data_IF_358864385201
#
_entry.id   IF_358864385201
#
_cell.length_a   1.000
_cell.length_b   1.000
_cell.length_c   1.000
_cell.angle_alpha   90.00
_cell.angle_beta   90.00
_cell.angle_gamma   90.00
#
_symmetry.space_group_name_H-M   'P 1'
#
loop_
_entity.id
_entity.type
_entity.pdbx_description
1 polymer ?
#
# COMPACT_ATOMS: atom_id res chain seq x y z
N UNK A 1 -12.34 8.40 15.63
CA UNK A 1 -11.41 7.96 15.25
C UNK A 1 -10.66 9.21 14.97
N UNK A 2 -9.13 9.53 15.29
CA UNK A 2 -8.07 10.78 14.50
C UNK A 2 -7.85 9.76 13.44
N UNK A 3 -7.84 10.64 12.41
CA UNK A 3 -6.84 9.64 11.29
C UNK A 3 -5.31 9.97 11.95
N UNK A 4 -4.44 9.02 11.38
CA UNK A 4 -2.94 9.13 12.04
C UNK A 4 -1.88 8.97 10.96
N UNK A 5 -1.44 10.06 10.82
CA UNK A 5 -0.32 10.33 9.47
C UNK A 5 1.12 11.44 9.86
N UNK A 6 2.47 10.74 9.56
CA UNK A 6 3.16 11.38 10.00
C UNK A 6 3.77 12.98 9.14
N UNK A 7 2.70 12.89 7.79
CA UNK A 7 3.00 13.79 7.34
C UNK A 7 1.90 15.07 8.09
N UNK A 8 2.66 15.97 8.05
CA UNK A 8 1.86 17.40 8.92
C UNK A 8 0.86 18.27 8.14
N UNK A 9 1.13 17.94 6.53
CA UNK A 9 0.18 18.62 5.73
C UNK A 9 -1.18 18.34 5.49
N UNK A 10 -0.94 16.43 5.43
CA UNK A 10 -1.46 15.90 4.99
C UNK A 10 -2.93 15.93 6.63
N UNK A 11 -2.24 15.83 7.87
CA UNK A 11 -3.06 16.36 9.43
C UNK A 11 -3.51 17.72 9.39
N UNK A 12 -3.47 18.70 8.55
CA UNK A 12 -3.90 20.09 8.35
C UNK A 12 -5.00 19.82 7.58
N UNK A 13 -4.56 19.00 6.17
CA UNK A 13 -6.01 19.34 5.31
C UNK A 13 -6.90 18.21 6.11
N UNK A 14 -6.81 17.34 6.82
CA UNK A 14 -7.80 16.23 6.96
C UNK A 14 -7.92 16.80 8.02
N UNK A 15 -7.87 17.78 9.01
CA UNK A 15 -8.43 17.96 9.92
C UNK A 15 -9.43 19.21 9.90
N UNK A 16 -9.22 19.90 8.07
CA UNK A 16 -10.67 20.91 7.58
C UNK A 16 -11.76 19.85 6.83
N UNK A 17 -11.77 18.29 6.77
CA UNK A 17 -12.57 18.27 6.58
C UNK A 17 -14.33 17.91 7.21
N UNK A 18 -13.94 18.06 8.42
CA UNK A 18 -15.02 17.60 9.29
C UNK A 18 -16.10 18.66 9.58
N UNK A 19 -15.59 20.22 9.22
CA UNK A 19 -17.13 21.14 9.20
C UNK A 19 -17.58 21.16 7.74
N UNK A 20 -16.55 20.46 6.86
CA UNK A 20 -17.75 20.82 5.42
C UNK A 20 -18.48 19.75 5.54
N UNK A 21 -18.18 18.52 6.03
CA UNK A 21 -19.03 17.80 6.33
C UNK A 21 -20.29 17.81 7.38
N UNK A 22 -20.16 17.74 8.33
CA UNK A 22 -21.11 17.97 8.92
C UNK A 22 -22.08 18.80 8.50
N UNK A 23 -21.51 20.26 7.91
CA UNK A 23 -22.19 21.27 7.16
C UNK A 23 -23.44 20.41 5.73
N UNK A 24 -22.25 19.90 4.84
CA UNK A 24 -23.61 18.84 3.97
C UNK A 24 -24.11 18.12 4.61
N UNK A 25 -24.58 17.27 5.41
CA UNK A 25 -25.05 16.38 6.31
C UNK A 25 -26.35 16.97 7.22
N UNK A 26 -26.30 18.42 7.43
CA UNK A 26 -26.75 19.01 7.73
C UNK A 26 -28.33 19.62 6.97
N UNK A 27 -27.46 20.06 5.97
CA UNK A 27 -28.25 20.55 4.72
C UNK A 27 -29.21 18.82 4.05
N UNK A 28 -28.42 18.33 3.61
CA UNK A 28 -29.15 16.90 3.37
C UNK A 28 -30.36 16.78 4.40
N UNK A 29 -30.23 16.88 5.79
CA UNK A 29 -31.19 16.26 6.26
C UNK A 29 -32.42 17.57 6.36
N UNK A 30 -32.37 18.87 6.40
CA UNK A 30 -32.92 19.75 6.27
C UNK A 30 -33.53 19.89 4.74
N UNK A 31 -32.85 19.29 3.55
CA UNK A 31 -33.52 18.99 2.40
C UNK A 31 -34.67 17.44 2.40
N UNK A 32 -34.32 16.96 3.24
CA UNK A 32 -35.38 15.60 3.67
C UNK A 32 -36.18 15.82 4.29
N UNK A 33 -36.21 16.88 5.39
CA UNK A 33 -37.10 17.60 5.79
C UNK A 33 -38.10 18.51 5.31
N UNK A 34 -37.87 18.98 4.55
CA UNK A 34 -38.48 19.78 3.60
C UNK A 34 -39.03 19.16 2.53
N UNK A 35 -38.60 18.14 2.10
CA UNK A 35 -39.26 17.09 1.27
C UNK A 35 -40.88 16.42 1.66
N UNK A 36 -40.64 16.07 2.90
CA UNK A 36 -41.80 15.33 4.07
C UNK A 36 -42.44 16.52 4.56
N UNK A 37 -42.25 17.56 4.67
CA UNK A 37 -43.04 18.67 4.48
C UNK A 37 -43.88 19.02 3.41
N UNK A 38 -43.64 18.73 2.00
CA UNK A 38 -44.12 19.24 0.66
C UNK A 38 -43.49 20.37 -0.01
N UNK A 39 -42.39 21.03 0.88
CA UNK A 39 -41.66 22.22 0.40
C UNK A 39 -40.91 21.84 -0.63
N UNK A 40 -41.33 21.83 -1.98
CA UNK A 40 -40.23 21.60 -3.04
C UNK A 40 -39.21 22.72 -3.32
N UNK A 41 -39.44 23.91 -3.38
CA UNK A 41 -38.98 24.89 -3.85
C UNK A 41 -37.49 24.99 -3.07
N UNK A 42 -37.88 24.79 -1.18
CA UNK A 42 -36.40 24.92 -0.58
C UNK A 42 -36.11 23.46 -0.34
N UNK A 43 -36.04 22.07 -0.97
CA UNK A 43 -35.63 21.02 -1.47
C UNK A 43 -34.48 21.65 -2.61
N UNK A 44 -35.19 21.94 -3.59
CA UNK A 44 -34.64 22.17 -4.70
C UNK A 44 -33.14 23.46 -4.71
N UNK A 45 -33.75 24.21 -3.98
CA UNK A 45 -32.71 25.48 -3.75
C UNK A 45 -31.36 24.96 -2.53
N UNK A 46 -31.57 23.85 -1.60
CA UNK A 46 -31.02 23.18 -0.78
C UNK A 46 -30.03 22.30 -2.01
N UNK A 47 -30.68 21.51 -2.78
CA UNK A 47 -29.78 20.02 -3.50
C UNK A 47 -28.52 21.36 -4.67
N UNK A 48 -29.41 22.41 -4.89
CA UNK A 48 -28.16 23.16 -5.49
C UNK A 48 -27.33 24.03 -4.94
N UNK A 49 -27.27 24.03 -4.04
CA UNK A 49 -26.50 24.92 -2.87
C UNK A 49 -25.32 23.94 -2.49
N UNK A 50 -25.67 22.69 -2.53
CA UNK A 50 -25.03 21.23 -2.34
C UNK A 50 -24.23 20.77 -3.06
N UNK A 51 -24.91 20.93 -4.54
CA UNK A 51 -24.15 20.52 -5.63
C UNK A 51 -22.98 21.52 -6.76
N UNK A 52 -23.74 23.11 -6.22
CA UNK A 52 -22.23 23.83 -6.65
C UNK A 52 -21.40 24.31 -5.58
N UNK A 53 -21.30 23.96 -4.75
CA UNK A 53 -20.67 24.35 -3.72
C UNK A 53 -20.05 23.28 -2.46
N UNK A 54 -20.97 22.39 -1.97
CA UNK A 54 -20.36 21.81 -0.74
C UNK A 54 -19.47 20.56 -1.16
N UNK A 55 -20.41 20.03 -2.15
CA UNK A 55 -19.77 18.95 -2.97
C UNK A 55 -18.32 19.36 -3.42
N UNK A 56 -18.48 20.79 -4.44
CA UNK A 56 -16.80 20.58 -4.61
C UNK A 56 -15.69 21.01 -3.85
N UNK A 57 -16.19 21.55 -2.44
CA UNK A 57 -15.62 21.64 -1.86
C UNK A 57 -14.78 20.43 -1.01
N UNK A 58 -15.64 19.60 -0.99
CA UNK A 58 -14.95 17.92 -0.46
C UNK A 58 -13.60 17.79 -1.28
N UNK A 59 -14.54 17.33 -2.76
CA UNK A 59 -13.64 17.32 -3.94
C UNK A 59 -12.15 17.99 -3.65
N UNK A 60 -12.38 19.27 -3.79
CA UNK A 60 -11.04 19.90 -3.63
C UNK A 60 -10.15 19.56 -2.59
N UNK A 61 -10.64 19.30 -1.05
CA UNK A 61 -9.93 18.64 0.09
C UNK A 61 -9.59 17.50 -0.30
N UNK A 62 -10.32 16.38 -0.99
CA UNK A 62 -9.89 14.61 -0.92
C UNK A 62 -8.80 14.95 -2.35
N UNK A 63 -9.09 15.73 -3.20
CA UNK A 63 -7.69 15.96 -4.67
C UNK A 63 -6.28 16.78 -3.45
N UNK A 64 -6.71 17.74 -2.96
CA UNK A 64 -5.28 17.42 -1.61
C UNK A 64 -4.55 16.67 -1.35
N UNK A 65 -5.65 15.97 -0.43
CA UNK A 65 -5.18 14.92 0.69
C UNK A 65 -4.44 13.73 -0.57
N UNK A 66 -5.45 13.52 -1.62
CA UNK A 66 -4.26 12.24 -2.29
C UNK A 66 -3.27 13.26 -3.08
N UNK A 67 -3.23 14.24 -3.82
CA UNK A 67 -2.00 14.29 -3.99
C UNK A 67 -0.61 14.38 -3.05
N UNK A 68 -1.20 14.84 -2.01
CA UNK A 68 -0.23 14.86 -0.79
C UNK A 68 0.56 13.51 -0.60
N UNK A 69 -0.74 12.47 -0.63
CA UNK A 69 0.02 10.90 -0.03
C UNK A 69 0.55 10.59 -1.18
N UNK A 70 0.55 10.60 -2.82
CA UNK A 70 1.13 10.66 -3.56
C UNK A 70 2.18 11.34 -3.51
N UNK A 71 2.33 12.83 -3.93
CA UNK A 71 4.23 13.00 -3.26
C UNK A 71 4.65 12.65 -2.28
N UNK A 72 4.49 11.91 -1.52
CA UNK A 72 4.84 11.51 -0.25
C UNK A 72 5.24 10.02 -0.33
N UNK A 73 4.87 9.51 -1.52
CA UNK A 73 5.30 8.18 -2.11
C UNK A 73 6.69 8.48 -3.14
N UNK A 74 7.51 7.99 -2.33
CA UNK A 74 8.85 8.25 -2.80
C UNK A 74 9.43 6.77 -2.53
N UNK A 75 9.19 5.87 -3.97
CA UNK A 75 9.82 4.39 -3.42
C UNK A 75 11.26 4.36 -3.61
N UNK A 76 11.95 3.89 -3.43
CA UNK A 76 13.69 3.68 -3.10
C UNK A 76 13.82 2.20 -3.67
N UNK A 77 14.85 2.16 -4.55
CA UNK A 77 15.19 0.84 -5.04
C UNK A 77 16.36 0.40 -4.35
N UNK A 78 16.37 -0.57 -3.53
CA UNK A 78 16.91 -1.23 -2.49
C UNK A 78 17.82 -2.17 -3.42
N UNK A 79 19.48 -2.36 -3.61
CA UNK A 79 19.72 -2.99 -3.88
C UNK A 79 20.98 -4.47 -2.90
N UNK A 80 20.02 -5.36 -3.36
CA UNK A 80 21.09 -6.73 -2.60
C UNK A 80 21.79 -7.19 -2.66
N UNK A 81 23.45 -7.48 -2.37
CA UNK A 81 24.31 -8.15 -2.73
C UNK A 81 24.71 -9.22 -1.62
N UNK A 82 25.62 -10.19 -2.63
CA UNK A 82 26.32 -11.60 -2.30
C UNK A 82 27.19 -11.95 -1.43
N UNK A 83 27.97 -10.44 -1.85
CA UNK A 83 29.72 -10.52 -1.42
C UNK A 83 29.95 -8.74 -1.01
N UNK A 84 28.76 -8.12 -0.31
CA UNK A 84 28.58 -6.79 -0.12
C UNK A 84 29.29 -5.83 -1.10
N UNK A 85 29.51 -5.97 -2.18
CA UNK A 85 30.37 -4.71 -3.66
C UNK A 85 29.18 -4.81 -4.71
N UNK A 86 28.70 -6.00 -5.17
CA UNK A 86 28.21 -6.30 -6.26
C UNK A 86 26.72 -6.60 -6.58
N UNK A 87 25.43 -5.41 -6.88
CA UNK A 87 24.94 -5.35 -7.02
C UNK A 87 23.88 -6.76 -7.37
N UNK A 88 22.80 -7.83 -6.93
CA UNK A 88 22.80 -8.76 -7.24
C UNK A 88 21.14 -8.44 -7.84
N UNK A 89 20.08 -7.50 -7.01
CA UNK A 89 18.89 -7.88 -7.10
C UNK A 89 18.71 -6.26 -6.79
N UNK A 90 17.95 -5.50 -7.71
CA UNK A 90 17.32 -4.20 -7.13
C UNK A 90 15.56 -4.68 -6.93
N UNK A 91 15.49 -3.72 -6.03
CA UNK A 91 14.05 -3.87 -5.01
C UNK A 91 13.25 -2.62 -5.05
N UNK A 92 12.16 -2.35 -5.92
CA UNK A 92 11.84 -1.12 -5.48
C UNK A 92 10.53 -1.39 -4.15
N UNK A 93 11.33 -0.76 -3.35
CA UNK A 93 9.93 -0.51 -1.96
C UNK A 93 9.27 0.56 -1.76
N UNK A 94 8.61 0.87 -0.38
CA UNK A 94 7.78 2.14 -0.32
C UNK A 94 8.87 3.00 0.75
N UNK A 95 9.59 2.41 1.36
CA UNK A 95 10.30 2.38 2.89
C UNK A 95 11.27 1.42 2.94
N UNK A 96 12.41 1.85 3.62
CA UNK A 96 13.12 0.65 4.77
C UNK A 96 13.17 1.21 6.04
N UNK A 97 12.89 0.29 6.98
CA UNK A 97 12.76 0.67 8.53
C UNK A 97 14.26 0.39 8.72
N UNK A 98 14.35 -0.67 9.46
CA UNK A 98 15.85 -0.80 10.42
C UNK A 98 16.29 -2.40 10.30
N UNK A 99 17.81 -2.28 10.15
CA UNK A 99 18.01 -3.47 10.01
C UNK A 99 18.04 -4.52 11.06
N UNK A 100 17.50 -5.89 10.99
CA UNK A 100 16.92 -6.93 12.26
C UNK A 100 18.18 -7.70 12.06
N UNK A 101 18.63 -8.06 13.08
CA UNK A 101 19.02 -9.58 13.22
C UNK A 101 18.00 -10.17 13.80
N UNK A 102 18.00 -11.78 13.24
CA UNK A 102 17.04 -12.67 13.64
C UNK A 102 17.78 -14.10 13.48
N UNK A 103 17.42 -14.69 14.52
CA UNK A 103 18.27 -16.04 14.39
C UNK A 103 17.00 -17.24 13.26
N UNK A 104 17.33 -18.49 13.09
CA UNK A 104 16.61 -19.20 12.17
C UNK A 104 15.64 -19.99 13.20
N UNK A 105 16.02 -20.09 14.06
CA UNK A 105 14.65 -20.94 15.37
C UNK A 105 13.54 -20.16 15.24
N UNK A 106 13.85 -18.16 14.89
CA UNK A 106 12.41 -17.78 15.04
C UNK A 106 11.61 -17.35 13.38
N UNK A 107 12.01 -18.04 12.73
CA UNK A 107 11.70 -17.97 11.04
C UNK A 107 10.34 -19.32 11.51
N UNK A 108 9.41 -19.08 11.28
CA UNK A 108 8.13 -19.87 10.89
C UNK A 108 7.77 -20.33 9.27
N UNK A 109 7.86 -21.93 9.02
CA UNK A 109 7.50 -22.28 8.04
C UNK A 109 6.19 -21.94 7.28
N UNK A 110 6.16 -21.28 6.09
CA UNK A 110 4.68 -20.85 5.41
C UNK A 110 3.85 -22.02 5.47
N UNK A 111 4.18 -23.46 5.06
CA UNK A 111 3.04 -24.71 4.72
C UNK A 111 2.01 -24.78 5.92
N UNK A 112 2.38 -23.77 7.24
CA UNK A 112 0.67 -23.66 7.55
C UNK A 112 -0.09 -22.39 7.24
N UNK A 113 -0.02 -21.53 6.65
CA UNK A 113 -0.44 -20.58 6.04
C UNK A 113 -1.28 -20.44 5.04
N UNK A 114 -0.65 -21.63 3.37
CA UNK A 114 -1.17 -21.49 2.74
C UNK A 114 -2.48 -22.86 2.48
N UNK A 115 -2.80 -23.18 4.15
CA UNK A 115 -4.20 -24.13 4.02
C UNK A 115 -5.08 -22.46 4.13
N UNK A 116 -4.82 -21.74 4.19
CA UNK A 116 -6.16 -20.97 4.58
C UNK A 116 -6.17 -19.90 3.69
N UNK A 117 -6.75 -20.34 2.25
CA UNK A 117 -7.43 -19.87 1.54
C UNK A 117 -6.91 -19.01 0.93
N UNK A 118 -5.51 -18.72 0.84
CA UNK A 118 -4.64 -17.48 -0.13
C UNK A 118 -4.44 -18.16 -1.46
N UNK A 119 -4.82 -18.11 -2.70
CA UNK A 119 -4.18 -18.76 -3.52
C UNK A 119 -3.30 -18.26 -4.23
N UNK A 120 -1.88 -18.36 -3.38
CA UNK A 120 -0.82 -17.84 -3.92
C UNK A 120 0.35 -17.84 -5.10
N UNK A 121 0.29 -17.47 -6.16
CA UNK A 121 1.21 -18.06 -7.27
C UNK A 121 2.31 -18.64 -7.25
N UNK A 122 2.71 -19.58 -7.92
CA UNK A 122 4.13 -20.87 -7.43
C UNK A 122 4.82 -19.44 -7.36
N UNK A 123 5.38 -18.40 -7.77
CA UNK A 123 6.53 -17.66 -8.25
C UNK A 123 6.47 -16.94 -6.48
N UNK A 124 5.38 -16.16 -6.60
CA UNK A 124 5.03 -15.55 -5.02
C UNK A 124 5.47 -16.54 -3.99
N UNK A 125 5.01 -17.59 -4.01
CA UNK A 125 5.40 -18.67 -2.91
C UNK A 125 7.18 -18.96 -2.97
N UNK A 126 7.36 -19.29 -3.89
CA UNK A 126 8.67 -19.18 -4.48
C UNK A 126 9.82 -18.64 -3.46
N UNK A 127 9.30 -17.27 -3.87
CA UNK A 127 9.87 -15.65 -2.81
C UNK A 127 9.62 -15.87 -1.66
N UNK A 128 8.53 -16.42 -1.37
CA UNK A 128 8.46 -16.19 0.49
C UNK A 128 9.48 -17.18 1.22
N UNK A 129 10.22 -16.59 1.90
CA UNK A 129 10.93 -17.92 2.26
C UNK A 129 10.50 -18.10 4.16
N UNK A 130 9.82 -17.41 4.54
CA UNK A 130 9.43 -17.58 6.15
C UNK A 130 8.68 -16.14 6.57
N UNK A 131 7.59 -16.65 7.77
CA UNK A 131 7.10 -15.28 8.63
C UNK A 131 8.21 -14.99 10.15
N UNK A 132 8.35 -14.04 10.36
CA UNK A 132 8.96 -13.70 11.62
C UNK A 132 8.21 -13.13 12.06
N UNK A 133 8.18 -12.97 13.88
CA UNK A 133 7.17 -12.17 14.44
C UNK A 133 8.31 -11.17 15.28
N UNK A 134 8.37 -9.89 15.31
CA UNK A 134 9.03 -9.30 15.99
C UNK A 134 8.34 -7.99 16.74
N UNK A 135 8.45 -8.36 17.83
CA UNK A 135 7.31 -7.37 19.11
C UNK A 135 5.91 -7.49 18.41
N UNK A 136 5.00 -6.15 18.10
CA UNK A 136 4.06 -6.40 17.55
C UNK A 136 3.62 -6.48 16.09
N UNK A 137 4.72 -6.37 15.39
CA UNK A 137 4.93 -6.40 13.59
C UNK A 137 4.96 -8.04 13.05
N UNK A 138 4.37 -8.68 11.82
CA UNK A 138 4.50 -9.61 11.57
C UNK A 138 5.21 -9.24 10.02
N UNK A 139 6.00 -10.04 10.03
CA UNK A 139 7.17 -9.92 8.65
C UNK A 139 7.18 -10.96 7.90
N UNK A 140 7.66 -10.84 6.78
CA UNK A 140 7.83 -11.69 5.90
C UNK A 140 9.27 -12.16 5.03
N UNK A 141 9.51 -12.82 5.52
CA UNK A 141 11.43 -13.18 5.02
C UNK A 141 11.23 -13.28 3.39
N UNK A 142 11.82 -12.75 2.34
CA UNK A 142 11.62 -13.05 0.78
C UNK A 142 13.38 -13.33 0.47
N UNK A 143 13.57 -14.15 -0.28
CA UNK A 143 14.52 -14.66 -0.59
C UNK A 143 14.61 -13.62 -2.18
N UNK A 144 15.50 -12.59 -2.48
CA UNK A 144 15.66 -11.96 -3.87
C UNK A 144 15.60 -12.72 -4.64
N UNK A 145 16.61 -13.68 -4.45
CA UNK A 145 17.12 -14.66 -5.69
C UNK A 145 16.38 -15.55 -6.51
N UNK A 146 15.04 -15.83 -6.02
CA UNK A 146 14.07 -16.55 -6.48
C UNK A 146 13.03 -15.75 -7.52
N UNK A 147 13.51 -14.45 -7.54
CA UNK A 147 13.01 -13.71 -8.83
C UNK A 147 12.95 -13.77 -9.74
N UNK A 148 14.86 -14.46 -10.15
CA UNK A 148 15.14 -14.21 -11.56
C UNK A 148 15.82 -16.20 -11.70
N UNK A 149 14.85 -17.04 -10.95
CA UNK A 149 15.18 -18.46 -11.23
C UNK A 149 13.54 -18.76 -11.93
N UNK A 150 13.33 -18.62 -13.26
CA UNK A 150 11.99 -19.70 -13.76
C UNK A 150 12.22 -20.66 -13.58
N UNK A 151 11.16 -21.48 -13.04
CA UNK A 151 11.21 -22.84 -13.11
C UNK A 151 11.28 -23.43 -14.62
N UNK A 152 11.94 -22.77 -15.47
CA UNK A 152 12.62 -23.39 -16.64
C UNK A 152 13.94 -24.09 -16.69
N UNK A 153 14.64 -23.14 -15.70
CA UNK A 153 16.20 -23.32 -15.89
C UNK A 153 16.46 -24.27 -14.16
N UNK A 154 15.56 -25.49 -13.64
CA UNK A 154 15.88 -26.81 -12.90
C UNK A 154 16.89 -27.74 -14.26
N UNK A 155 18.05 -27.57 -13.49
CA UNK A 155 18.83 -28.52 -14.30
C UNK A 155 18.42 -29.99 -13.85
N UNK A 156 17.91 -30.27 -15.19
CA UNK A 156 17.68 -31.86 -15.45
C UNK A 156 19.39 -32.08 -15.15
N UNK A 157 19.63 -33.16 -14.02
CA UNK A 157 21.10 -33.46 -14.12
C UNK A 157 21.70 -34.02 -15.29
N UNK A 158 22.51 -33.10 -15.59
CA UNK A 158 24.10 -33.07 -16.31
C UNK A 158 24.07 -31.50 -17.86
N UNK A 159 24.87 -30.98 -16.87
CA UNK A 159 26.21 -30.44 -17.77
C UNK A 159 26.37 -28.89 -17.37
N UNK A 160 27.92 -28.96 -17.06
CA UNK A 160 28.68 -27.88 -17.32
C UNK A 160 28.60 -26.32 -16.46
N UNK A 161 29.14 -26.31 -15.53
CA UNK A 161 29.11 -24.94 -15.03
C UNK A 161 29.34 -23.17 -16.62
N UNK A 162 28.45 -23.11 -17.10
CA UNK A 162 28.51 -22.16 -17.61
C UNK A 162 28.36 -20.58 -17.01
N UNK A 163 29.62 -19.88 -17.19
CA UNK A 163 29.25 -18.34 -16.94
C UNK A 163 28.11 -17.73 -17.25
N UNK A 164 27.14 -17.20 -16.85
CA UNK A 164 26.06 -16.81 -17.32
C UNK A 164 26.41 -15.47 -17.55
N UNK A 165 26.19 -14.96 -18.39
CA UNK A 165 26.37 -13.05 -18.50
C UNK A 165 25.71 -12.23 -17.96
N UNK A 166 26.09 -11.70 -17.21
CA UNK A 166 24.85 -10.21 -16.63
C UNK A 166 23.96 -9.92 -17.57
N UNK A 167 22.66 -10.00 -17.29
CA UNK A 167 21.93 -9.94 -18.02
C UNK A 167 21.85 -8.39 -17.34
N UNK A 168 21.74 -7.34 -18.45
CA UNK A 168 22.18 -5.92 -18.11
C UNK A 168 20.55 -5.56 -18.35
N UNK A 169 19.82 -5.14 -17.27
CA UNK A 169 18.46 -4.31 -17.23
C UNK A 169 18.48 -3.50 -16.02
N UNK A 170 18.71 -1.94 -16.74
CA UNK A 170 19.25 -0.54 -16.25
C UNK A 170 19.72 -0.17 -15.11
#
# INVERSE_FOLDING_TARGET
>A
MEFKTDNDELKSTMSRFDDPFKSLLHKLTSAIDAYKKGNSKQVSTQLEIIRRHDLIHLERLFGSAIEQITLDYKPIIVFTTKDGMTPHVGLLVDKVEDNIEYKQEDIKPLDKLTEVGFDIDPQTRSMMYGLIKLADKHSVLIDPSAIFKPKELEPSSSAQEQETEAYGLF
#
